data_IF_197532905078
#
_entry.id   IF_197532905078
#
_cell.length_a   1.000
_cell.length_b   1.000
_cell.length_c   1.000
_cell.angle_alpha   90.00
_cell.angle_beta   90.00
_cell.angle_gamma   90.00
#
_symmetry.space_group_name_H-M   'P 1'
#
loop_
_entity.id
_entity.type
_entity.pdbx_description
1 polymer ?
#
# COMPACT_ATOMS: atom_id res chain seq x y z
N UNK A 1 22.10 4.16 14.17
CA UNK A 1 21.26 3.60 14.64
C UNK A 1 21.04 4.96 15.20
N UNK A 2 21.13 6.03 15.49
CA UNK A 2 20.65 7.49 16.06
C UNK A 2 20.22 8.23 14.67
N UNK A 3 20.78 7.96 13.69
CA UNK A 3 20.53 9.09 12.22
C UNK A 3 19.20 8.02 11.82
N UNK A 4 18.98 6.98 12.06
CA UNK A 4 17.93 6.99 11.57
C UNK A 4 16.73 6.43 12.39
N UNK A 5 16.85 6.60 13.73
CA UNK A 5 15.95 7.45 15.00
C UNK A 5 15.21 5.73 14.93
N UNK A 6 16.06 4.67 15.14
CA UNK A 6 15.64 3.79 15.04
C UNK A 6 14.69 3.42 16.63
N UNK A 7 15.29 3.64 17.40
CA UNK A 7 14.69 3.92 18.87
C UNK A 7 13.14 3.91 18.77
N UNK A 8 12.38 5.19 17.94
CA UNK A 8 10.97 5.85 17.83
C UNK A 8 10.14 4.15 17.08
N UNK A 9 10.65 3.50 16.72
CA UNK A 9 10.15 1.86 16.11
C UNK A 9 9.95 1.63 17.18
N UNK A 10 10.22 1.59 18.67
CA UNK A 10 9.87 0.94 19.64
C UNK A 10 8.56 1.14 20.38
N UNK A 11 8.31 2.40 19.92
CA UNK A 11 6.76 3.21 20.47
C UNK A 11 5.69 2.53 19.16
N UNK A 12 4.31 3.43 19.35
CA UNK A 12 3.28 3.22 18.75
C UNK A 12 3.09 4.72 18.00
N UNK A 13 4.21 5.55 18.33
CA UNK A 13 3.94 6.88 17.51
C UNK A 13 3.74 7.03 16.14
N UNK A 14 2.72 7.50 15.77
CA UNK A 14 2.57 7.51 14.26
C UNK A 14 3.82 8.61 13.58
N UNK A 15 4.02 9.53 14.25
CA UNK A 15 5.07 10.09 13.79
C UNK A 15 6.81 9.22 13.52
N UNK A 16 6.78 7.83 13.65
CA UNK A 16 7.54 7.17 13.79
C UNK A 16 8.07 6.73 12.38
N UNK A 17 6.49 6.35 11.50
CA UNK A 17 6.46 5.81 10.19
C UNK A 17 7.03 7.02 9.30
N UNK A 18 7.03 8.21 9.51
CA UNK A 18 7.28 9.72 8.45
C UNK A 18 8.72 9.54 8.49
N UNK A 19 9.45 9.00 8.89
CA UNK A 19 11.19 8.74 9.28
C UNK A 19 11.09 8.09 7.76
N UNK A 20 10.53 7.54 7.11
CA UNK A 20 10.69 7.07 6.07
C UNK A 20 10.08 8.01 4.68
N UNK A 21 10.72 9.12 4.13
CA UNK A 21 10.12 9.98 3.33
C UNK A 21 8.63 9.09 2.30
N UNK A 22 9.18 7.93 2.04
CA UNK A 22 7.88 7.10 1.05
C UNK A 22 6.31 7.02 1.98
N UNK A 23 6.72 6.99 3.01
CA UNK A 23 5.29 6.96 4.12
C UNK A 23 4.79 8.28 3.89
N UNK A 24 5.69 9.51 3.67
CA UNK A 24 4.71 10.70 3.76
C UNK A 24 3.52 10.95 3.43
N UNK A 25 3.00 9.87 2.21
CA UNK A 25 1.85 10.45 1.31
C UNK A 25 0.89 9.64 2.28
N UNK A 26 1.28 8.66 2.75
CA UNK A 26 0.17 7.40 3.81
C UNK A 26 -0.06 8.21 5.26
N UNK A 27 0.62 9.05 5.73
CA UNK A 27 0.75 9.66 6.83
C UNK A 27 -0.05 10.53 7.01
N UNK A 28 -0.15 11.97 5.74
CA UNK A 28 -1.00 12.60 5.03
C UNK A 28 -2.55 12.21 5.11
N UNK A 29 -2.59 11.18 4.19
CA UNK A 29 -4.08 10.66 4.12
C UNK A 29 -4.66 9.82 5.61
N UNK A 30 -3.97 9.47 6.08
CA UNK A 30 -4.16 8.98 7.77
C UNK A 30 -4.87 10.02 8.52
N UNK A 31 -3.49 11.02 8.20
CA UNK A 31 -4.11 12.23 9.43
C UNK A 31 -5.50 12.73 8.94
N UNK A 32 -6.15 12.88 7.59
CA UNK A 32 -7.19 13.44 7.48
C UNK A 32 -8.32 12.33 7.26
N UNK A 33 -7.77 11.53 7.80
CA UNK A 33 -9.01 9.97 8.15
C UNK A 33 -9.46 10.42 9.76
N UNK A 34 -10.74 9.83 9.82
CA UNK A 34 -11.92 9.84 11.03
C UNK A 34 -11.10 8.92 11.67
N UNK A 35 -9.98 7.96 11.45
CA UNK A 35 -9.71 7.15 12.66
C UNK A 35 -8.33 8.15 13.07
N UNK A 36 -7.42 8.75 12.63
CA UNK A 36 -6.43 10.04 13.20
C UNK A 36 -6.42 10.02 14.33
N UNK A 37 -7.81 10.36 15.19
CA UNK A 37 -8.14 10.57 16.34
C UNK A 37 -8.21 9.91 17.06
N UNK A 38 -8.41 8.24 17.11
CA UNK A 38 -8.61 6.95 17.99
C UNK A 38 -7.77 6.10 17.89
N UNK A 39 -7.20 5.94 16.36
CA UNK A 39 -6.09 5.25 16.31
C UNK A 39 -4.61 5.56 15.93
N UNK A 40 -3.42 4.73 15.88
CA UNK A 40 -2.32 4.71 15.34
C UNK A 40 -2.07 4.06 13.87
N UNK A 41 -1.43 3.93 13.34
CA UNK A 41 -0.69 3.41 12.45
C UNK A 41 -0.31 1.61 12.70
N UNK A 42 0.38 1.99 14.03
CA UNK A 42 0.17 0.38 14.91
C UNK A 42 -1.28 -0.37 15.39
N UNK A 43 -2.45 0.58 15.43
CA UNK A 43 -3.55 -0.28 16.00
C UNK A 43 -4.00 -0.88 15.07
N UNK A 44 -3.88 -0.42 13.66
CA UNK A 44 -4.31 -1.10 12.64
C UNK A 44 -3.10 -2.18 11.46
N UNK A 45 -1.88 -2.00 11.66
CA UNK A 45 -0.89 -2.91 11.09
C UNK A 45 -0.18 -3.52 11.90
N UNK A 46 -0.37 -3.85 13.60
CA UNK A 46 0.29 -4.42 14.04
C UNK A 46 -0.33 -5.19 15.35
N UNK A 47 -0.08 -7.10 15.12
CA UNK A 47 -1.33 -7.62 15.72
C UNK A 47 -1.10 -7.48 17.32
N UNK A 48 -2.33 -7.61 17.53
CA UNK A 48 -2.78 -7.01 19.36
C UNK A 48 -3.17 -8.30 19.89
N UNK A 49 -3.19 -9.78 19.22
CA UNK A 49 -3.30 -11.12 20.28
C UNK A 49 -2.48 -11.47 21.45
N UNK A 50 -0.90 -11.02 21.49
CA UNK A 50 -0.31 -11.12 22.19
C UNK A 50 0.93 -10.09 22.09
N UNK A 51 1.66 -9.77 23.27
CA UNK A 51 2.67 -9.39 23.39
C UNK A 51 3.93 -10.03 22.55
N UNK A 52 3.88 -11.17 22.72
CA UNK A 52 5.26 -11.89 21.87
C UNK A 52 5.04 -11.89 20.37
N UNK A 53 3.52 -12.17 19.84
CA UNK A 53 3.56 -11.35 18.32
C UNK A 53 3.86 -10.09 17.98
N UNK A 54 3.25 -9.40 19.06
CA UNK A 54 3.15 -8.15 18.33
C UNK A 54 4.51 -7.27 17.93
N UNK A 55 6.02 -8.00 18.91
CA UNK A 55 6.94 -7.58 19.09
C UNK A 55 8.09 -8.41 17.31
N UNK A 56 7.07 -10.01 17.61
CA UNK A 56 8.04 -11.04 16.67
C UNK A 56 7.81 -9.98 15.08
N UNK A 57 6.13 -9.54 15.07
CA UNK A 57 5.74 -9.10 13.76
C UNK A 57 6.51 -7.87 13.54
N UNK A 58 6.60 -6.84 14.25
CA UNK A 58 7.52 -5.67 14.39
C UNK A 58 8.96 -5.64 14.05
N UNK A 59 9.09 -6.69 14.70
CA UNK A 59 10.80 -6.70 14.16
C UNK A 59 11.21 -7.31 12.73
N UNK A 60 10.46 -8.66 12.31
CA UNK A 60 10.20 -8.53 10.73
C UNK A 60 9.80 -8.08 10.05
N UNK A 61 8.90 -6.75 10.24
CA UNK A 61 8.07 -5.74 9.23
C UNK A 61 9.09 -4.96 9.09
N UNK A 62 10.03 -4.51 10.54
CA UNK A 62 10.96 -3.34 10.18
C UNK A 62 12.26 -4.40 9.52
N UNK A 63 12.65 -5.30 9.77
CA UNK A 63 13.95 -5.44 8.89
C UNK A 63 13.80 -5.82 7.12
N UNK A 64 12.01 -5.89 7.18
CA UNK A 64 11.96 -6.20 5.44
C UNK A 64 11.97 -4.32 5.15
N UNK A 65 11.19 -3.38 5.38
CA UNK A 65 11.55 -2.20 5.12
C UNK A 65 13.03 -1.89 5.15
N UNK A 66 13.49 -2.21 6.21
CA UNK A 66 15.13 -1.47 6.04
C UNK A 66 15.79 -2.08 4.74
N UNK A 67 15.38 -4.01 4.58
CA UNK A 67 16.16 -4.34 3.27
C UNK A 67 15.50 -3.68 1.96
N UNK A 68 14.28 -3.00 2.16
CA UNK A 68 13.94 -2.47 1.14
C UNK A 68 14.10 -1.10 0.81
N UNK A 69 14.77 -0.34 1.81
CA UNK A 69 15.43 1.17 1.47
C UNK A 69 16.95 0.86 1.43
N UNK A 70 17.51 -0.12 1.73
CA UNK A 70 18.96 -0.47 1.56
C UNK A 70 19.13 -0.95 0.54
N UNK A 71 18.49 -1.73 -0.41
CA UNK A 71 18.78 -2.04 -1.83
C UNK A 71 17.60 -1.67 -2.68
N UNK A 72 17.03 -0.65 -2.38
CA UNK A 72 15.73 0.37 -3.42
C UNK A 72 14.92 0.07 -3.74
N UNK A 73 14.22 -1.21 -3.27
CA UNK A 73 13.42 -2.27 -3.87
C UNK A 73 12.30 -2.18 -3.59
N UNK A 74 11.93 -1.01 -3.18
CA UNK A 74 10.33 -0.69 -2.89
C UNK A 74 9.40 -0.01 -4.05
N UNK A 75 8.37 -0.84 -3.96
CA UNK A 75 7.23 -0.72 -5.06
C UNK A 75 6.52 0.17 -5.42
N UNK A 76 6.52 0.98 -6.79
CA UNK A 76 5.86 2.42 -7.15
C UNK A 76 4.57 2.42 -6.40
N UNK A 77 4.00 1.68 -6.33
CA UNK A 77 2.50 1.07 -5.70
C UNK A 77 2.59 0.37 -4.54
N UNK A 78 2.82 1.02 -2.67
CA UNK A 78 3.13 0.22 -1.92
C UNK A 78 1.67 -0.35 -1.40
N UNK A 79 1.49 -1.96 -1.29
CA UNK A 79 0.41 -2.44 -0.70
C UNK A 79 0.87 -2.91 0.36
N UNK A 80 -0.25 -3.53 1.03
CA UNK A 80 -0.33 -4.47 2.38
C UNK A 80 0.39 -6.27 1.74
N UNK A 81 1.45 -6.68 2.13
CA UNK A 81 1.28 -8.02 2.06
C UNK A 81 0.21 -8.79 2.30
N UNK A 82 0.13 -10.15 2.06
CA UNK A 82 -1.04 -10.60 2.76
C UNK A 82 -0.79 -11.05 4.08
N UNK A 83 -0.02 -10.96 5.05
CA UNK A 83 0.38 -11.35 5.88
C UNK A 83 -0.38 -10.01 6.91
N UNK A 84 0.13 -8.80 6.51
CA UNK A 84 0.37 -8.22 6.60
C UNK A 84 -1.74 -6.97 6.40
N UNK A 85 -2.32 -7.78 5.53
CA UNK A 85 -3.13 -7.42 5.32
C UNK A 85 -4.04 -8.25 6.04
N UNK A 86 -3.89 -9.77 6.35
CA UNK A 86 -4.92 -10.36 7.52
C UNK A 86 -4.98 -9.90 9.02
N UNK A 87 -3.73 -9.15 9.28
CA UNK A 87 -3.46 -8.52 10.72
C UNK A 87 -4.57 -7.33 10.88
N UNK A 88 -4.78 -6.41 9.30
CA UNK A 88 -5.12 -5.41 9.23
C UNK A 88 -6.82 -5.87 9.25
N UNK A 89 -7.27 -6.79 9.11
CA UNK A 89 -8.85 -7.77 8.96
C UNK A 89 -8.99 -7.48 10.45
N UNK A 90 -7.95 -8.26 10.94
CA UNK A 90 -8.02 -8.86 12.25
C UNK A 90 -8.52 -7.59 13.35
N UNK A 91 -7.91 -6.42 13.06
CA UNK A 91 -8.10 -5.15 13.86
C UNK A 91 -8.78 -4.46 13.46
N UNK A 92 -9.24 -4.50 12.31
CA UNK A 92 -10.59 -4.27 12.03
C UNK A 92 -11.61 -4.60 12.69
N UNK A 93 -12.12 -5.75 13.04
CA UNK A 93 -13.07 -6.84 13.27
C UNK A 93 -12.65 -6.38 14.67
N UNK A 94 -11.40 -6.45 15.71
CA UNK A 94 -11.53 -6.19 16.93
C UNK A 94 -11.76 -4.95 17.43
N UNK A 95 -11.75 -3.72 17.14
CA UNK A 95 -12.61 -2.25 16.80
C UNK A 95 -13.68 -2.27 16.84
N UNK A 96 -14.24 -3.05 15.57
CA UNK A 96 -15.85 -2.52 15.08
C UNK A 96 -16.24 -4.31 15.34
N UNK A 97 -16.60 -4.72 16.41
CA UNK A 97 -17.24 -5.83 16.23
C UNK A 97 -18.37 -6.16 16.62
N UNK A 98 -19.23 -5.04 17.13
CA UNK A 98 -20.45 -4.47 17.41
C UNK A 98 -20.99 -4.57 15.89
N UNK A 99 -20.23 -3.78 14.77
CA UNK A 99 -20.95 -3.81 13.78
C UNK A 99 -20.69 -4.99 12.57
N UNK A 100 -19.10 -5.94 12.79
CA UNK A 100 -18.93 -6.58 11.94
C UNK A 100 -19.55 -8.09 12.60
N UNK A 101 -20.38 -8.58 13.70
CA UNK A 101 -20.37 -9.65 13.95
C UNK A 101 -21.45 -10.95 12.77
N UNK A 102 -22.32 -9.84 12.00
CA UNK A 102 -23.21 -10.78 10.94
C UNK A 102 -22.54 -11.30 10.20
N UNK A 103 -21.62 -10.30 9.46
CA UNK A 103 -20.48 -10.76 8.17
C UNK A 103 -19.50 -11.64 8.63
N UNK A 104 -19.44 -11.48 9.84
CA UNK A 104 -18.01 -12.14 9.77
C UNK A 104 -18.49 -13.82 10.14
N UNK A 105 -19.34 -13.97 11.25
CA UNK A 105 -19.94 -14.87 11.48
C UNK A 105 -20.36 -15.95 9.88
N UNK A 106 -20.93 -15.15 9.01
CA UNK A 106 -21.47 -15.38 8.21
C UNK A 106 -20.06 -16.09 7.30
N UNK A 107 -19.13 -15.72 7.71
CA UNK A 107 -17.65 -16.33 7.02
C UNK A 107 -17.56 -15.39 5.62
N UNK A 108 -18.40 -14.26 5.12
CA UNK A 108 -18.13 -13.43 4.12
C UNK A 108 -16.97 -12.03 4.27
N UNK A 109 -16.68 -12.09 5.94
CA UNK A 109 -15.11 -10.93 5.85
C UNK A 109 -14.08 -12.15 6.27
N UNK A 110 -12.89 -12.35 5.42
CA UNK A 110 -11.90 -12.99 5.65
C UNK A 110 -11.49 -12.83 4.74
N UNK A 111 -9.91 -12.46 4.67
CA UNK A 111 -9.04 -12.12 4.21
C UNK A 111 -8.60 -13.41 2.80
N UNK A 112 -8.62 -14.50 3.40
CA UNK A 112 -8.02 -15.83 2.67
C UNK A 112 -8.72 -15.85 1.61
N UNK A 113 -10.42 -15.80 2.18
CA UNK A 113 -11.17 -16.02 0.90
C UNK A 113 -11.30 -15.58 0.40
N UNK A 114 -10.67 -13.87 0.38
CA UNK A 114 -10.74 -12.48 -0.54
C UNK A 114 -10.14 -13.22 -1.83
N UNK A 115 -8.80 -13.74 -1.35
CA UNK A 115 -7.96 -14.26 -2.59
C UNK A 115 -8.50 -15.30 -2.97
N UNK A 116 -9.55 -16.21 -2.99
CA UNK A 116 -10.32 -17.08 -3.53
C UNK A 116 -11.30 -16.82 -4.58
N UNK A 117 -11.59 -15.14 -3.93
CA UNK A 117 -13.16 -14.90 -4.96
C UNK A 117 -14.47 -15.18 -4.18
N UNK A 118 -14.23 -15.81 -2.97
CA UNK A 118 -15.44 -16.20 -2.14
C UNK A 118 -15.60 -14.96 -1.07
N UNK A 119 -14.82 -14.37 -0.35
CA UNK A 119 -15.23 -13.32 0.67
C UNK A 119 -14.93 -11.91 0.17
N UNK A 120 -14.56 -10.96 1.15
CA UNK A 120 -14.27 -9.61 1.22
C UNK A 120 -13.72 -8.89 2.19
N UNK A 121 -12.80 -8.27 1.92
CA UNK A 121 -12.21 -7.24 2.84
C UNK A 121 -12.66 -6.13 3.05
N UNK A 122 -12.04 -5.78 4.41
CA UNK A 122 -13.32 -4.63 4.76
C UNK A 122 -13.06 -2.97 3.62
N UNK A 123 -11.75 -2.85 3.22
CA UNK A 123 -11.38 -2.20 1.98
C UNK A 123 -11.97 -2.07 0.64
N UNK A 124 -12.21 -3.34 0.52
CA UNK A 124 -13.20 -3.41 -0.66
C UNK A 124 -14.68 -2.91 -0.99
N UNK A 125 -15.19 -2.83 0.55
CA UNK A 125 -16.31 -1.85 0.43
C UNK A 125 -15.54 -0.65 0.88
N UNK A 126 -15.32 0.03 2.12
CA UNK A 126 -14.49 1.05 2.34
C UNK A 126 -13.48 1.11 2.00
N UNK A 127 -12.95 1.66 0.72
CA UNK A 127 -12.06 2.15 -0.19
C UNK A 127 -11.04 3.12 0.14
N UNK A 128 -11.75 4.11 1.36
CA UNK A 128 -11.15 5.39 1.45
C UNK A 128 -10.55 5.04 3.21
N UNK A 129 -10.67 4.13 3.66
CA UNK A 129 -10.47 3.92 4.90
C UNK A 129 -8.87 2.98 4.96
N UNK A 130 -8.27 3.75 6.30
CA UNK A 130 -7.83 5.39 6.30
C UNK A 130 -6.67 5.91 5.42
N UNK A 131 -6.11 4.94 4.27
CA UNK A 131 -5.45 5.72 3.17
C UNK A 131 -6.02 6.33 2.20
N UNK A 132 -7.19 5.84 1.75
CA UNK A 132 -7.82 6.37 0.48
C UNK A 132 -7.16 5.93 -0.90
N UNK A 133 -7.14 6.73 -1.92
CA UNK A 133 -6.50 6.74 -3.10
C UNK A 133 -5.39 6.47 -3.53
N UNK A 134 -4.31 6.84 -2.58
CA UNK A 134 -3.12 6.83 -2.52
C UNK A 134 -2.02 5.86 -2.40
N UNK A 135 -1.42 5.82 -3.90
CA UNK A 135 -1.18 4.16 -4.37
C UNK A 135 0.34 4.58 -5.16
N UNK A 136 1.17 5.91 -5.24
CA UNK A 136 1.76 5.88 -6.21
C UNK A 136 3.03 6.53 -5.40
N UNK A 137 4.46 6.07 -5.46
CA UNK A 137 5.70 6.83 -5.28
C UNK A 137 5.59 8.29 -5.55
N UNK A 138 5.20 8.63 -7.11
CA UNK A 138 4.76 9.63 -7.66
C UNK A 138 4.64 10.83 -6.39
N UNK A 139 3.75 10.74 -5.42
CA UNK A 139 3.40 11.81 -4.43
C UNK A 139 3.94 11.89 -3.63
N UNK A 140 5.12 11.01 -3.36
CA UNK A 140 5.88 10.86 -2.25
C UNK A 140 7.00 12.23 -2.66
N UNK A 141 7.48 12.97 -1.43
CA UNK A 141 8.17 13.58 -1.64
C UNK A 141 9.71 13.50 -1.86
N UNK A 142 10.19 13.93 -3.14
CA UNK A 142 11.68 13.68 -3.18
C UNK A 142 12.22 12.04 -3.55
N UNK A 143 10.78 11.47 -3.83
CA UNK A 143 11.08 10.31 -4.61
C UNK A 143 11.78 10.03 -5.93
N UNK A 144 12.60 9.19 -5.79
CA UNK A 144 13.27 9.08 -7.32
C UNK A 144 12.25 7.75 -7.65
N UNK A 145 11.21 8.08 -8.91
CA UNK A 145 10.33 7.52 -9.13
C UNK A 145 10.89 7.08 -10.21
N UNK A 146 11.66 5.48 -10.58
CA UNK A 146 12.17 5.04 -11.78
C UNK A 146 10.87 4.96 -12.73
N UNK A 147 11.43 5.40 -14.25
CA UNK A 147 10.62 5.84 -15.41
C UNK A 147 10.64 4.37 -15.98
N UNK A 148 9.50 3.86 -16.84
CA UNK A 148 8.91 3.04 -17.73
C UNK A 148 9.65 2.89 -18.81
N UNK A 149 10.48 1.94 -19.27
CA UNK A 149 11.25 1.94 -19.94
C UNK A 149 10.36 2.46 -21.64
N UNK A 150 9.21 2.18 -21.61
CA UNK A 150 7.71 2.82 -22.22
C UNK A 150 6.60 3.47 -21.70
N UNK A 151 6.49 4.72 -21.87
CA UNK A 151 5.42 5.26 -21.21
C UNK A 151 4.06 5.17 -21.53
N UNK A 152 4.12 3.79 -22.83
CA UNK A 152 2.81 3.16 -23.61
C UNK A 152 2.73 1.77 -22.74
N UNK A 153 1.71 1.70 -22.31
CA UNK A 153 1.55 0.31 -21.92
C UNK A 153 1.43 -1.22 -22.74
N UNK A 154 2.32 -1.75 -22.91
CA UNK A 154 2.89 -3.20 -23.63
C UNK A 154 1.24 -3.32 -24.06
N UNK A 155 0.37 -3.61 -23.78
CA UNK A 155 -1.09 -3.73 -25.00
C UNK A 155 -1.30 -3.02 -26.00
N UNK A 156 -1.04 -1.12 -25.32
CA UNK A 156 -1.20 -0.66 -26.07
C UNK A 156 -0.17 -0.53 -27.36
N UNK A 157 0.99 -0.78 -26.58
CA UNK A 157 2.15 -0.88 -27.85
C UNK A 157 1.82 -2.19 -29.07
N UNK A 158 1.50 -2.87 -28.64
CA UNK A 158 0.79 -4.21 -29.64
C UNK A 158 -0.16 -3.46 -30.47
N UNK A 159 -0.75 -2.98 -29.87
CA UNK A 159 -1.72 -2.35 -31.26
C UNK A 159 -1.35 -1.18 -31.65
N UNK A 160 -0.53 -0.27 -31.16
CA UNK A 160 0.44 0.66 -32.23
C UNK A 160 1.00 -0.38 -33.11
N UNK A 161 1.67 -1.21 -32.68
CA UNK A 161 3.07 -1.26 -33.41
C UNK A 161 1.54 -2.61 -34.55
N UNK A 162 0.82 -2.72 -34.64
CA UNK A 162 -0.46 -3.58 -35.45
C UNK A 162 -1.36 -2.10 -36.45
N UNK A 163 -1.18 -0.86 -36.24
CA UNK A 163 -2.13 0.53 -36.55
C UNK A 163 -0.87 0.77 -37.56
N UNK A 164 0.65 0.58 -37.38
CA UNK A 164 1.60 1.10 -38.17
C UNK A 164 1.93 0.36 -38.97
N UNK A 165 1.24 -0.43 -39.40
CA UNK A 165 1.67 -1.47 -40.71
C UNK A 165 1.03 -0.65 -41.91
N UNK A 166 -0.25 0.67 -41.41
CA UNK A 166 -0.88 1.12 -42.29
C UNK A 166 -0.81 2.66 -42.44
N UNK A 167 0.67 2.97 -41.97
CA UNK A 167 0.56 4.40 -42.12
C UNK A 167 1.92 4.49 -43.18
N UNK A 168 1.47 4.51 -44.73
CA UNK A 168 2.39 4.83 -45.31
C UNK A 168 2.99 6.52 -45.31
N UNK A 169 4.13 6.53 -45.06
CA UNK A 169 5.45 7.85 -45.18
C UNK A 169 4.53 8.75 -45.76
N UNK A 170 4.02 9.83 -45.65
CA UNK A 170 3.05 10.70 -46.62
C UNK A 170 4.45 11.50 -47.11
N UNK A 171 3.93 11.17 -48.86
CA UNK A 171 4.66 11.07 -49.74
C UNK A 171 4.73 12.81 -49.82
N UNK A 172 6.41 13.02 -49.30
CA UNK A 172 6.59 14.47 -49.53
C UNK A 172 6.68 14.84 -51.08
N UNK A 173 5.48 16.05 -51.55
CA UNK A 173 5.81 16.48 -52.50
C UNK A 173 6.50 17.23 -52.91
N UNK A 174 7.48 16.98 -53.76
CA UNK A 174 8.57 18.05 -54.32
C UNK A 174 7.69 19.27 -55.37
N UNK A 175 7.75 20.22 -54.66
CA UNK A 175 6.62 21.36 -55.10
C UNK A 175 8.22 21.32 -56.09
N UNK A 176 7.58 21.96 -57.26
CA UNK A 176 8.39 22.56 -58.88
C UNK A 176 8.51 24.14 -58.67
#
# INVERSE_FOLDING_TARGET
MYLLRAHTYLGDDPAACVNCHIMAPYYATWMHSSHSRDATCNDCHVPHENIVKKWAFKGMDGMKHVGAFLTKSEPQAIQAEAASAQVIMNNCIRCHTQLTNEFVDAGKIDYMMTLTGDGKACWDCHRDVPHGGMNSLSSTPAALVPYPESPVPEWLQKLIKLSLIHISEPTRRRGI
#
